data_IF_180737602429
#
_entry.id   IF_180737602429
#
_cell.length_a   1.000
_cell.length_b   1.000
_cell.length_c   1.000
_cell.angle_alpha   90.00
_cell.angle_beta   90.00
_cell.angle_gamma   90.00
#
_symmetry.space_group_name_H-M   'P 1'
#
loop_
_entity.id
_entity.type
_entity.pdbx_description
1 polymer ?
#
# COMPACT_ATOMS: atom_id res chain seq x y z
N UNK A 1 -1.88 8.73 -16.81
CA UNK A 1 -1.20 9.88 -15.95
C UNK A 1 -0.65 9.35 -14.37
N UNK A 2 -1.86 8.83 -13.79
CA UNK A 2 -0.77 8.53 -12.60
C UNK A 2 0.23 7.53 -12.11
N UNK A 3 -0.40 6.21 -13.44
CA UNK A 3 0.15 5.07 -14.10
C UNK A 3 2.00 5.72 -14.38
N UNK A 4 1.52 6.87 -14.74
CA UNK A 4 2.97 6.98 -15.40
C UNK A 4 3.95 7.92 -14.58
N UNK A 5 3.49 8.28 -13.61
CA UNK A 5 3.97 9.05 -12.33
C UNK A 5 4.57 8.13 -11.51
N UNK A 6 4.19 6.94 -11.32
CA UNK A 6 4.90 6.06 -10.28
C UNK A 6 5.71 5.55 -11.00
N UNK A 7 5.81 5.10 -12.25
CA UNK A 7 6.82 4.38 -13.03
C UNK A 7 7.89 5.73 -13.23
N UNK A 8 7.73 7.06 -13.18
CA UNK A 8 8.39 8.15 -12.97
C UNK A 8 9.49 7.79 -11.93
N UNK A 9 8.69 8.10 -10.70
CA UNK A 9 9.04 7.41 -9.38
C UNK A 9 10.04 6.42 -9.12
N UNK A 10 9.99 5.48 -9.49
CA UNK A 10 10.77 4.31 -9.51
C UNK A 10 11.77 4.13 -10.32
N UNK A 11 11.59 4.35 -11.68
CA UNK A 11 12.61 4.90 -12.44
C UNK A 11 13.83 6.16 -12.54
N UNK A 12 13.43 7.33 -11.75
CA UNK A 12 14.11 8.36 -10.99
C UNK A 12 15.55 7.50 -10.24
N UNK A 13 14.63 6.87 -9.05
CA UNK A 13 14.84 6.26 -8.18
C UNK A 13 16.08 5.29 -8.12
N UNK A 14 15.57 4.37 -9.31
CA UNK A 14 16.66 3.35 -9.54
C UNK A 14 17.57 4.02 -10.74
N UNK A 15 17.47 4.56 -11.28
CA UNK A 15 18.53 5.34 -12.13
C UNK A 15 19.70 6.30 -11.28
N UNK A 16 19.30 7.02 -10.77
CA UNK A 16 19.95 8.23 -9.93
C UNK A 16 19.39 8.51 -8.51
N UNK A 17 18.70 7.71 -7.56
CA UNK A 17 19.23 7.36 -6.28
C UNK A 17 18.21 8.62 -6.25
N UNK A 18 17.16 9.54 -6.74
CA UNK A 18 16.40 10.53 -6.52
C UNK A 18 15.26 10.63 -5.51
N UNK A 19 15.83 10.20 -4.22
CA UNK A 19 14.74 10.49 -3.03
C UNK A 19 13.77 11.21 -3.11
N UNK A 20 14.28 12.54 -3.76
CA UNK A 20 13.16 13.80 -3.42
C UNK A 20 12.23 14.06 -4.75
N UNK A 21 12.44 13.28 -6.18
CA UNK A 21 11.84 13.07 -7.13
C UNK A 21 10.94 11.80 -6.96
N UNK A 22 11.36 10.90 -6.43
CA UNK A 22 10.26 9.61 -5.61
C UNK A 22 9.26 9.93 -5.33
N UNK A 23 9.75 10.74 -4.22
CA UNK A 23 8.42 10.97 -3.17
C UNK A 23 7.15 12.20 -3.59
N UNK A 24 8.12 12.98 -4.17
CA UNK A 24 6.96 14.14 -5.15
C UNK A 24 6.09 13.65 -5.96
N UNK A 25 6.56 12.48 -6.92
CA UNK A 25 5.91 11.95 -7.72
C UNK A 25 4.87 11.35 -7.85
N UNK A 26 5.47 9.96 -6.62
CA UNK A 26 4.27 9.26 -5.58
C UNK A 26 3.05 10.35 -4.83
N UNK A 27 3.65 11.43 -4.57
CA UNK A 27 2.43 12.48 -3.79
C UNK A 27 1.69 12.75 -4.64
N UNK A 28 2.15 13.64 -5.69
CA UNK A 28 1.22 13.67 -6.74
C UNK A 28 0.52 13.21 -7.34
N UNK A 29 0.84 11.52 -7.65
CA UNK A 29 -0.42 10.35 -8.21
C UNK A 29 -1.17 10.16 -6.72
N UNK A 30 -0.84 10.43 -6.03
CA UNK A 30 -2.37 10.22 -4.81
C UNK A 30 -2.72 10.86 -4.81
N UNK A 31 -2.67 12.81 -5.01
CA UNK A 31 -3.08 13.38 -4.83
C UNK A 31 -4.16 13.29 -6.15
N UNK A 32 -3.51 13.11 -7.11
CA UNK A 32 -4.75 13.01 -8.26
C UNK A 32 -6.07 11.49 -8.18
N UNK A 33 -5.48 11.34 -7.50
CA UNK A 33 -6.68 9.86 -7.09
C UNK A 33 -7.40 10.41 -5.94
N UNK A 34 -7.06 11.52 -4.68
CA UNK A 34 -8.21 12.08 -4.26
C UNK A 34 -8.79 13.03 -4.90
N UNK A 35 -8.31 13.83 -6.06
CA UNK A 35 -9.46 15.01 -6.73
C UNK A 35 -10.04 13.76 -7.59
N UNK A 36 -9.65 12.43 -8.17
CA UNK A 36 -10.65 11.63 -8.47
C UNK A 36 -11.77 11.42 -8.03
N UNK A 37 -11.20 10.79 -6.34
CA UNK A 37 -12.29 10.48 -5.77
C UNK A 37 -12.99 11.66 -5.18
N UNK A 38 -13.05 12.50 -5.10
CA UNK A 38 -14.09 14.23 -4.59
C UNK A 38 -14.77 14.42 -6.35
N UNK A 39 -14.19 14.07 -7.58
CA UNK A 39 -14.94 14.25 -8.49
C UNK A 39 -16.33 13.37 -8.58
N UNK A 40 -15.83 12.58 -8.09
CA UNK A 40 -17.14 11.36 -7.99
C UNK A 40 -17.80 11.48 -6.91
N UNK A 41 -17.57 11.72 -5.75
CA UNK A 41 -18.12 12.06 -4.45
C UNK A 41 -19.35 13.36 -5.21
N UNK A 42 -18.83 13.95 -5.89
CA UNK A 42 -19.34 15.37 -6.33
C UNK A 42 -20.50 15.06 -7.14
N UNK A 43 -20.33 14.09 -7.96
CA UNK A 43 -21.37 13.37 -8.86
C UNK A 43 -21.11 12.97 -10.07
N UNK A 44 -19.63 13.32 -10.61
CA UNK A 44 -19.44 13.30 -11.48
C UNK A 44 -19.31 11.99 -12.19
N UNK A 45 -19.94 11.19 -13.32
CA UNK A 45 -20.05 10.00 -13.54
C UNK A 45 -18.34 9.37 -14.20
N UNK A 46 -17.61 8.90 -12.99
CA UNK A 46 -16.69 8.13 -13.07
C UNK A 46 -16.95 6.59 -12.79
N UNK A 47 -16.15 5.79 -13.73
CA UNK A 47 -16.12 4.13 -13.43
C UNK A 47 -15.65 3.91 -12.12
N UNK A 48 -17.12 3.14 -11.67
CA UNK A 48 -16.81 2.45 -10.24
C UNK A 48 -15.41 1.71 -9.66
N UNK A 49 -14.50 1.14 -10.44
CA UNK A 49 -13.65 0.57 -10.31
C UNK A 49 -12.37 1.32 -9.99
N UNK A 50 -12.51 2.43 -10.24
CA UNK A 50 -11.38 3.83 -9.87
C UNK A 50 -12.14 4.36 -8.92
N UNK A 51 -12.74 4.09 -7.64
CA UNK A 51 -13.07 4.51 -6.88
C UNK A 51 -13.60 3.31 -5.79
N UNK A 52 -13.28 2.18 -5.88
CA UNK A 52 -13.48 0.81 -4.72
C UNK A 52 -12.08 0.98 -3.88
N UNK A 53 -12.00 -0.15 -3.38
CA UNK A 53 -11.10 -0.38 -2.15
C UNK A 53 -10.06 -0.53 -3.18
N UNK A 54 -9.59 -0.56 -3.70
CA UNK A 54 -8.71 -0.95 -4.87
C UNK A 54 -7.41 0.59 -4.90
N UNK A 55 -8.26 1.76 -4.25
CA UNK A 55 -6.92 2.91 -4.01
C UNK A 55 -6.38 2.46 -2.70
N UNK A 56 -6.30 1.19 -2.30
CA UNK A 56 -4.84 1.06 -1.32
C UNK A 56 -4.01 1.24 -2.12
N UNK A 57 -3.64 0.88 -3.77
CA UNK A 57 -2.76 1.01 -4.48
C UNK A 57 -2.11 2.35 -4.44
N UNK A 58 -2.99 3.14 -4.69
CA UNK A 58 -2.32 4.81 -4.12
C UNK A 58 -2.01 5.35 -2.88
N UNK A 59 -2.81 4.39 -2.01
CA UNK A 59 -2.33 4.61 -1.04
C UNK A 59 -0.91 3.85 0.12
N UNK A 60 -0.70 3.26 -0.20
CA UNK A 60 0.53 2.47 -0.45
C UNK A 60 1.92 3.80 -1.17
N UNK A 61 1.45 4.07 -2.59
CA UNK A 61 2.23 5.15 -3.18
C UNK A 61 2.32 6.65 -1.95
N UNK A 62 1.31 7.08 -1.47
CA UNK A 62 1.21 8.17 -0.56
C UNK A 62 2.09 7.74 0.44
N UNK A 63 2.13 6.54 1.49
CA UNK A 63 2.86 6.03 2.29
C UNK A 63 4.32 5.98 2.07
N UNK A 64 4.40 4.98 0.72
CA UNK A 64 5.98 5.31 0.68
C UNK A 64 6.97 7.04 -0.22
N UNK A 65 5.36 7.61 -0.27
CA UNK A 65 6.41 8.67 -0.21
C UNK A 65 6.44 9.64 1.21
N UNK A 66 6.44 9.32 2.22
CA UNK A 66 6.37 9.48 3.35
C UNK A 66 5.54 10.66 3.72
N UNK A 67 4.47 10.73 2.86
CA UNK A 67 3.91 11.99 2.90
C UNK A 67 2.62 11.76 4.07
N UNK A 68 2.37 12.24 4.93
CA UNK A 68 1.57 11.72 6.01
C UNK A 68 0.09 12.17 5.72
N UNK A 69 0.04 13.80 5.27
CA UNK A 69 -1.19 14.29 5.22
C UNK A 69 -1.83 13.69 3.82
N UNK A 70 -1.15 13.46 3.06
CA UNK A 70 -1.67 12.71 1.64
C UNK A 70 -2.62 11.54 1.97
N UNK A 71 -1.69 10.87 2.77
CA UNK A 71 -1.85 9.41 2.99
C UNK A 71 -3.02 8.97 3.65
N UNK A 72 -3.65 10.43 4.53
CA UNK A 72 -4.55 10.96 5.70
C UNK A 72 -5.95 11.11 5.24
N UNK A 73 -5.63 11.92 3.49
CA UNK A 73 -6.17 12.33 3.26
C UNK A 73 -7.08 11.30 2.19
N UNK A 74 -6.45 10.74 2.04
CA UNK A 74 -6.36 9.82 0.95
C UNK A 74 -7.32 8.30 1.69
N UNK A 75 -6.65 8.25 3.11
CA UNK A 75 -7.49 7.31 3.65
C UNK A 75 -9.06 7.65 4.09
N UNK A 76 -9.04 8.89 4.11
CA UNK A 76 -10.39 9.62 4.91
C UNK A 76 -11.49 8.98 3.84
N UNK A 77 -11.02 9.14 2.74
CA UNK A 77 -11.76 9.10 1.25
C UNK A 77 -12.35 8.08 0.61
N UNK A 78 -11.40 6.89 1.00
CA UNK A 78 -11.52 5.19 0.02
C UNK A 78 -12.71 5.04 1.33
N UNK A 79 -13.07 4.23 0.15
CA UNK A 79 -14.32 2.98 0.71
C UNK A 79 -15.72 3.95 1.30
N UNK A 80 -16.87 3.23 1.75
CA UNK A 80 -17.57 4.17 2.36
C UNK A 80 -19.31 3.90 1.30
N UNK A 81 -18.80 2.99 -0.02
CA UNK A 81 -19.33 2.91 -1.24
C UNK A 81 -20.07 1.35 -1.37
N UNK A 82 -20.57 0.68 -0.44
CA UNK A 82 -21.01 -0.34 -0.44
C UNK A 82 -21.42 -1.07 -1.55
N UNK A 83 -22.36 -0.30 -2.37
CA UNK A 83 -22.88 -0.90 -3.49
C UNK A 83 -21.66 -1.42 -4.65
N UNK A 84 -20.84 -0.92 -4.89
CA UNK A 84 -19.61 -0.28 -5.55
C UNK A 84 -18.63 -1.75 -4.86
N UNK A 85 -18.09 -1.50 -3.98
CA UNK A 85 -17.03 -2.52 -3.00
C UNK A 85 -17.59 -4.08 -3.32
N UNK A 86 -19.11 -4.18 -3.11
CA UNK A 86 -19.34 -5.36 -2.85
C UNK A 86 -19.55 -5.72 -4.90
N UNK A 87 -19.52 -5.17 -5.80
CA UNK A 87 -19.14 -5.63 -7.00
C UNK A 87 -18.12 -5.41 -7.70
N UNK A 88 -17.30 -4.59 -6.98
CA UNK A 88 -15.84 -4.46 -7.40
C UNK A 88 -14.62 -4.91 -7.14
N UNK A 89 -14.63 -5.01 -5.80
CA UNK A 89 -13.74 -5.83 -4.66
C UNK A 89 -13.76 -7.09 -4.58
N UNK A 90 -12.43 -7.70 -4.82
CA UNK A 90 -12.38 -8.88 -4.16
C UNK A 90 -12.25 -8.96 -2.37
N UNK A 91 -12.58 -9.73 -2.03
CA UNK A 91 -12.03 -10.47 -0.50
C UNK A 91 -10.89 -9.52 -0.12
N UNK A 92 -9.77 -9.78 -0.83
CA UNK A 92 -8.32 -9.43 -0.53
C UNK A 92 -8.53 -7.98 -0.80
N UNK A 93 -8.60 -7.09 -1.32
CA UNK A 93 -8.59 -5.94 -2.01
C UNK A 93 -9.33 -4.85 -0.81
N UNK A 94 -10.73 -5.19 -0.39
CA UNK A 94 -11.25 -4.88 0.33
C UNK A 94 -10.56 -4.99 2.26
N UNK A 95 -10.10 -5.88 2.22
CA UNK A 95 -9.71 -6.08 3.77
C UNK A 95 -8.51 -5.76 3.76
N UNK A 96 -7.25 -5.39 3.17
CA UNK A 96 -5.89 -5.16 2.64
C UNK A 96 -6.28 -3.54 3.04
N UNK A 97 -7.03 -2.75 1.71
CA UNK A 97 -7.19 -1.27 1.65
C UNK A 97 -8.15 -1.24 2.60
N UNK A 98 -9.00 -1.65 3.81
CA UNK A 98 -9.22 -1.37 5.46
C UNK A 98 -8.55 -1.57 6.67
N UNK A 99 -7.56 -2.67 6.23
CA UNK A 99 -6.31 -2.32 7.56
C UNK A 99 -5.63 -1.38 7.43
N UNK A 100 -5.18 -1.12 6.15
CA UNK A 100 -4.43 0.26 5.66
C UNK A 100 -4.94 1.71 6.38
N UNK A 101 -6.46 1.73 6.35
CA UNK A 101 -7.61 2.80 6.05
C UNK A 101 -7.59 2.89 7.74
N UNK A 102 -7.68 1.46 8.32
CA UNK A 102 -7.95 2.04 9.91
C UNK A 102 -6.77 2.02 10.93
N UNK A 103 -5.85 1.64 10.18
CA UNK A 103 -4.16 1.49 10.71
C UNK A 103 -4.03 3.45 10.35
N UNK A 104 -4.12 3.98 9.95
CA UNK A 104 -4.14 5.48 9.63
C UNK A 104 -5.05 6.43 10.29
N UNK A 105 -6.40 5.94 10.26
CA UNK A 105 -7.32 6.09 11.12
C UNK A 105 -7.45 6.05 13.12
N UNK A 106 -6.04 5.55 13.03
CA UNK A 106 -6.14 4.79 14.61
C UNK A 106 -6.92 4.71 15.28
N UNK A 107 -7.93 3.93 14.36
CA UNK A 107 -9.28 3.27 14.92
C UNK A 107 -8.45 1.61 15.20
N UNK A 108 -8.50 1.39 16.33
CA UNK A 108 -7.73 0.05 16.62
C UNK A 108 -9.08 -1.30 16.80
N UNK A 109 -9.95 -0.81 16.78
CA UNK A 109 -11.67 -1.87 16.46
C UNK A 109 -11.35 -2.15 15.30
N UNK A 110 -11.84 -1.29 14.56
CA UNK A 110 -11.44 -1.77 12.79
C UNK A 110 -10.67 -2.10 12.36
N UNK A 111 -9.21 -1.67 12.69
CA UNK A 111 -8.11 -2.31 12.44
C UNK A 111 -7.87 -3.80 12.50
N UNK A 112 -8.41 -4.42 13.87
CA UNK A 112 -7.90 -5.56 14.38
C UNK A 112 -9.20 -6.41 13.33
N UNK A 113 -10.39 -6.17 13.00
CA UNK A 113 -11.20 -7.23 11.92
C UNK A 113 -10.39 -6.97 11.11
N UNK A 114 -10.15 -5.97 10.27
CA UNK A 114 -9.48 -5.81 8.66
C UNK A 114 -8.50 -6.95 8.46
N UNK A 115 -7.98 -6.84 9.99
CA UNK A 115 -6.50 -7.09 9.99
C UNK A 115 -6.73 -9.00 9.89
N UNK A 116 -7.56 -8.98 10.92
CA UNK A 116 -8.16 -10.55 10.66
C UNK A 116 -8.45 -10.72 9.32
N UNK A 117 -9.83 -10.54 8.74
CA UNK A 117 -10.10 -10.81 7.09
C UNK A 117 -9.15 -10.52 6.31
N UNK A 118 -7.49 -10.27 6.40
CA UNK A 118 -6.71 -9.72 5.70
C UNK A 118 -5.72 -11.17 5.34
N UNK A 119 -5.66 -11.56 6.87
CA UNK A 119 -4.57 -12.96 6.87
C UNK A 119 -5.09 -13.64 6.26
N UNK A 120 -7.01 -13.69 6.95
CA UNK A 120 -8.35 -15.19 5.53
C UNK A 120 -7.60 -14.94 4.71
N UNK A 121 -7.56 -13.98 4.16
CA UNK A 121 -7.72 -13.65 2.21
C UNK A 121 -6.01 -13.69 2.13
N UNK A 122 -5.45 -14.02 2.38
CA UNK A 122 -3.75 -14.33 2.40
C UNK A 122 -3.62 -15.69 2.83
N UNK A 123 -4.38 -16.65 3.20
CA UNK A 123 -4.25 -17.63 3.30
C UNK A 123 -4.87 -18.73 1.74
N UNK A 124 -6.04 -17.67 1.07
CA UNK A 124 -6.50 -17.73 -0.13
C UNK A 124 -5.30 -18.62 -1.41
N UNK A 125 -6.03 -19.48 -2.32
CA UNK A 125 -4.76 -19.62 -3.36
C UNK A 125 -4.89 -18.09 -4.60
N UNK A 126 -3.71 -17.84 -5.07
CA UNK A 126 -3.47 -16.75 -5.81
C UNK A 126 -2.85 -15.71 -4.70
N UNK A 127 -3.18 -15.41 -2.99
CA UNK A 127 -3.09 -14.49 -2.22
C UNK A 127 -2.17 -15.05 -1.41
N UNK A 128 -1.41 -16.02 -1.54
CA UNK A 128 -0.18 -16.48 -0.37
C UNK A 128 1.34 -15.83 -0.72
N UNK A 129 1.58 -15.29 -1.48
CA UNK A 129 2.53 -14.17 -1.46
C UNK A 129 2.39 -12.74 -1.00
N UNK A 130 0.95 -12.61 -0.12
CA UNK A 130 1.03 -11.41 0.75
C UNK A 130 1.18 -11.18 1.87
N UNK A 131 1.28 -12.67 2.29
CA UNK A 131 0.91 -13.20 4.17
C UNK A 131 2.28 -12.18 4.96
N UNK A 132 3.65 -11.73 4.16
CA UNK A 132 3.89 -10.88 4.83
C UNK A 132 3.82 -9.89 5.34
N UNK A 133 2.67 -9.32 4.52
CA UNK A 133 1.73 -7.79 4.20
C UNK A 133 1.04 -7.58 5.82
N UNK A 134 0.51 -9.27 5.45
CA UNK A 134 -0.63 -9.13 6.52
C UNK A 134 0.31 -9.45 8.12
N UNK A 135 1.49 -10.21 8.00
CA UNK A 135 2.18 -9.72 9.44
C UNK A 135 2.85 -9.05 10.04
N UNK A 136 3.32 -8.05 8.52
CA UNK A 136 3.79 -6.39 9.05
C UNK A 136 2.41 -5.51 9.59
N UNK A 137 1.57 -5.90 9.07
CA UNK A 137 0.17 -5.14 9.83
C UNK A 137 -0.54 -5.16 10.73
N UNK A 138 -0.14 -6.89 11.33
CA UNK A 138 0.04 -7.70 12.90
C UNK A 138 0.62 -6.88 13.35
N UNK A 139 1.41 -6.78 13.33
CA UNK A 139 2.55 -6.20 14.33
C UNK A 139 2.80 -4.86 14.27
N UNK A 140 1.83 -4.37 13.20
CA UNK A 140 2.01 -2.46 13.28
C UNK A 140 0.63 -2.19 14.41
N UNK A 141 -0.51 -3.22 14.05
CA UNK A 141 -1.79 -3.25 15.05
C UNK A 141 -1.60 -3.71 16.45
N UNK A 142 -0.42 -4.37 16.41
CA UNK A 142 -0.18 -5.35 18.29
C UNK A 142 0.97 -4.71 18.85
N UNK A 143 1.31 -3.65 18.45
CA UNK A 143 2.92 -3.19 18.58
C UNK A 143 3.45 -4.20 18.84
N UNK A 144 4.16 -5.01 17.97
CA UNK A 144 5.14 -6.34 18.16
C UNK A 144 6.48 -6.20 17.23
N UNK A 145 7.22 -5.31 17.66
CA UNK A 145 8.25 -4.99 16.86
C UNK A 145 9.58 -5.92 16.93
N UNK A 146 9.46 -7.13 17.56
CA UNK A 146 10.17 -7.99 17.27
C UNK A 146 9.99 -9.17 16.36
N UNK A 147 8.89 -9.20 16.22
CA UNK A 147 8.08 -9.72 14.89
C UNK A 147 8.48 -9.26 13.26
N UNK A 148 8.73 -8.07 13.48
CA UNK A 148 8.31 -7.12 12.31
C UNK A 148 9.88 -7.08 11.03
N UNK A 149 10.75 -7.76 11.89
CA UNK A 149 11.71 -7.80 10.20
C UNK A 149 11.53 -9.68 9.93
N UNK A 150 10.85 -10.10 10.71
CA UNK A 150 10.79 -11.65 9.57
C UNK A 150 9.67 -11.21 8.57
N UNK A 151 8.42 -10.21 9.25
CA UNK A 151 7.29 -10.36 8.48
C UNK A 151 7.69 -9.64 7.42
N UNK A 152 8.75 -8.58 7.12
CA UNK A 152 9.36 -7.68 5.83
C UNK A 152 10.43 -8.91 4.98
N UNK A 153 11.32 -9.84 5.51
CA UNK A 153 11.67 -10.84 5.19
C UNK A 153 10.62 -11.69 4.21
N UNK A 154 9.34 -11.86 5.00
CA UNK A 154 8.77 -12.72 3.96
C UNK A 154 7.69 -11.52 3.15
N UNK A 155 7.98 -10.45 3.12
CA UNK A 155 7.38 -9.45 2.02
C UNK A 155 7.86 -9.38 1.01
N UNK A 156 9.67 -9.47 1.39
CA UNK A 156 10.54 -9.53 0.10
C UNK A 156 10.43 -10.92 -0.77
N UNK A 157 10.07 -11.94 0.09
CA UNK A 157 10.41 -13.25 -0.42
C UNK A 157 9.06 -13.43 -1.26
N UNK A 158 7.64 -13.08 -0.91
CA UNK A 158 6.30 -12.70 -1.69
C UNK A 158 6.60 -11.79 -2.77
N UNK A 159 7.47 -11.01 -2.58
CA UNK A 159 7.19 -9.80 -3.76
C UNK A 159 8.22 -10.39 -4.71
N UNK A 160 9.52 -11.14 -4.53
CA UNK A 160 10.01 -11.60 -5.72
C UNK A 160 9.30 -12.67 -6.48
N UNK A 161 8.27 -13.58 -6.25
CA UNK A 161 7.53 -14.71 -6.27
C UNK A 161 5.98 -14.10 -7.39
N UNK A 162 6.08 -12.38 -6.94
CA UNK A 162 4.75 -11.68 -7.55
C UNK A 162 6.08 -10.61 -8.64
N UNK A 163 6.93 -11.10 -8.94
CA UNK A 163 7.85 -9.90 -10.04
C UNK A 163 8.44 -11.19 -11.15
N UNK A 164 7.94 -12.37 -10.93
CA UNK A 164 8.38 -13.81 -12.20
C UNK A 164 7.33 -14.14 -12.66
N UNK A 165 7.24 -13.98 -14.27
CA UNK A 165 6.32 -14.91 -14.81
C UNK A 165 5.25 -14.37 -15.33
N UNK A 166 3.99 -14.87 -14.79
CA UNK A 166 2.43 -14.24 -14.81
C UNK A 166 1.98 -13.97 -13.36
N UNK A 167 3.10 -13.56 -12.55
CA UNK A 167 2.88 -12.47 -10.66
C UNK A 167 2.42 -11.38 -11.37
N UNK A 168 2.21 -10.35 -10.64
CA UNK A 168 1.32 -9.29 -9.94
C UNK A 168 2.28 -8.16 -10.67
N UNK A 169 3.73 -8.37 -10.15
CA UNK A 169 4.48 -7.18 -10.54
C UNK A 169 5.31 -7.21 -11.52
N UNK A 170 4.89 -8.65 -12.10
CA UNK A 170 5.93 -8.83 -13.17
C UNK A 170 5.38 -7.93 -14.28
N UNK A 171 6.63 -7.47 -14.96
CA UNK A 171 6.68 -6.39 -16.11
C UNK A 171 6.00 -5.11 -15.41
N UNK A 172 6.18 -4.67 -14.60
CA UNK A 172 5.66 -3.62 -13.96
C UNK A 172 7.13 -2.80 -13.12
N UNK A 173 6.95 -1.46 -12.70
CA UNK A 173 7.87 -0.87 -12.52
C UNK A 173 8.26 -1.08 -10.88
N UNK A 174 7.06 -2.48 -9.80
CA UNK A 174 6.95 -2.82 -8.62
C UNK A 174 7.95 -4.43 -9.10
N UNK A 175 8.58 -4.61 -10.15
CA UNK A 175 10.13 -5.81 -10.58
C UNK A 175 11.05 -5.23 -9.84
N UNK A 176 11.78 -3.62 -10.03
CA UNK A 176 12.65 -2.55 -9.72
C UNK A 176 12.91 -2.62 -8.45
N UNK A 177 10.86 -2.23 -7.72
CA UNK A 177 11.17 -1.91 -5.90
C UNK A 177 10.10 -2.21 -5.90
N UNK A 178 9.86 -2.88 -4.04
CA UNK A 178 8.68 -2.93 -3.63
C UNK A 178 8.10 -1.63 -2.92
N UNK A 179 7.73 -0.93 -3.75
CA UNK A 179 6.83 0.17 -3.47
C UNK A 179 5.88 0.41 -2.21
N UNK A 180 5.25 -1.12 -2.13
CA UNK A 180 4.12 -1.38 -1.29
C UNK A 180 5.07 -1.73 -0.03
N UNK A 181 6.06 -2.54 -0.07
CA UNK A 181 6.82 -2.47 1.25
C UNK A 181 7.40 -1.22 2.00
N UNK A 182 7.79 -0.35 0.91
CA UNK A 182 8.41 0.88 1.35
C UNK A 182 7.20 1.31 2.49
N UNK A 183 6.34 1.52 1.27
CA UNK A 183 4.50 2.19 2.05
C UNK A 183 4.80 1.70 3.53
N UNK A 184 4.81 0.16 3.32
CA UNK A 184 4.30 -0.57 5.02
C UNK A 184 5.73 -0.36 5.96
N UNK A 185 6.68 -0.01 5.85
CA UNK A 185 7.45 0.57 6.36
C UNK A 185 7.57 1.67 7.00
N UNK A 186 7.34 3.08 6.25
CA UNK A 186 7.04 3.68 6.72
C UNK A 186 5.49 4.40 7.74
N UNK A 187 4.85 3.31 7.40
CA UNK A 187 3.56 3.38 8.44
C UNK A 187 3.59 2.66 9.58
N UNK A 188 4.92 1.44 9.44
CA UNK A 188 5.55 0.82 10.71
C UNK A 188 5.92 2.08 11.44
N UNK A 189 6.96 3.13 11.17
CA UNK A 189 7.81 3.96 11.59
C UNK A 189 6.36 4.85 12.71
N UNK A 190 5.84 5.14 11.17
CA UNK A 190 4.61 6.21 11.91
C UNK A 190 3.72 5.59 13.31
N UNK A 191 4.12 4.35 13.36
CA UNK A 191 3.47 3.95 14.54
C UNK A 191 4.62 3.53 15.73
N UNK A 192 5.72 3.88 15.74
CA UNK A 192 6.74 3.93 17.10
C UNK A 192 7.45 2.55 16.61
N UNK A 193 7.39 1.59 15.43
CA UNK A 193 7.92 0.36 15.47
C UNK A 193 9.60 1.25 13.98
N UNK A 194 10.45 -0.12 15.05
CA UNK A 194 11.95 0.27 13.74
C UNK A 194 11.43 0.52 12.65
N UNK A 195 12.93 0.92 11.65
CA UNK A 195 12.77 0.12 10.67
C UNK A 195 13.62 -1.18 10.19
N UNK A 196 12.71 -1.70 9.06
CA UNK A 196 13.52 -2.96 8.66
C UNK A 196 14.67 -2.76 8.17
N UNK A 197 15.55 -3.93 7.85
CA UNK A 197 16.84 -3.92 7.66
C UNK A 197 16.71 -3.84 6.22
N UNK A 198 17.57 -2.76 5.77
CA UNK A 198 17.17 -2.61 4.22
C UNK A 198 18.00 -3.57 2.96
N UNK A 199 17.09 -3.87 1.74
CA UNK A 199 17.72 -4.88 0.57
C UNK A 199 17.28 -3.79 -0.44
N UNK A 200 17.85 -4.44 -1.66
CA UNK A 200 17.79 -4.34 -2.90
C UNK A 200 16.24 -3.93 -3.45
N UNK A 201 15.31 -4.17 -2.44
CA UNK A 201 14.09 -4.39 -3.27
C UNK A 201 13.10 -3.13 -1.87
N UNK A 202 13.71 -2.74 -0.94
CA UNK A 202 13.22 -2.12 0.16
C UNK A 202 14.61 -0.93 0.76
N UNK A 203 14.83 -0.25 -0.19
CA UNK A 203 16.00 0.77 0.17
C UNK A 203 16.03 1.55 1.69
N UNK A 204 16.65 1.79 2.47
CA UNK A 204 16.72 2.51 3.65
C UNK A 204 16.54 3.58 3.43
N UNK A 205 16.59 4.28 2.63
CA UNK A 205 17.22 6.02 2.71
C UNK A 205 15.46 6.20 2.07
N UNK A 206 14.74 5.17 1.54
CA UNK A 206 13.34 5.41 1.18
C UNK A 206 12.64 5.58 2.60
N UNK A 207 13.08 4.77 3.24
CA UNK A 207 12.40 4.51 4.80
C UNK A 207 13.08 5.40 6.04
N UNK A 208 11.67 6.31 6.22
CA UNK A 208 12.00 7.71 7.44
C UNK A 208 10.94 7.89 8.68
#
# INVERSE_FOLDING_TARGET
MASSLRLLAVADYVVHKNVTAFRRQLSEAAALRITLLERFDGGEAISPSYVSMMTYKPLLGALAANNEAVAQTLASRMGGREAIEREYDRVFERAFGLCLKSILAKDASTAQGAMQAFEHACKQRGNVDFQGYAYALRCIVNNESHLLQEAFEEIIAGHRRQSVRRGLFHQTEDEMLCVWGVGVANLAQWNGLPAPAPSALLPGDLVQ
#
